data_IF_586365621272
#
_entry.id   IF_586365621272
#
_cell.length_a   1.000
_cell.length_b   1.000
_cell.length_c   1.000
_cell.angle_alpha   90.00
_cell.angle_beta   90.00
_cell.angle_gamma   90.00
#
_symmetry.space_group_name_H-M   'P 1'
#
loop_
_entity.id
_entity.type
_entity.pdbx_description
1 polymer ?
#
# COMPACT_ATOMS: atom_id res chain seq x y z
N UNK A 1 18.45 -17.20 15.22
CA UNK A 1 17.36 -17.51 14.24
C UNK A 1 16.61 -16.30 13.40
N UNK A 2 17.06 -15.84 12.21
CA UNK A 2 16.86 -14.64 11.53
C UNK A 2 15.57 -15.23 10.93
N UNK A 3 14.35 -14.51 11.11
CA UNK A 3 12.89 -14.57 10.68
C UNK A 3 13.17 -13.91 9.15
N UNK A 4 13.75 -14.03 7.94
CA UNK A 4 13.32 -13.91 6.74
C UNK A 4 11.47 -13.16 6.60
N UNK A 5 11.40 -12.25 6.11
CA UNK A 5 10.26 -11.31 6.08
C UNK A 5 9.22 -11.89 4.60
N UNK A 6 8.42 -12.74 5.19
CA UNK A 6 7.60 -13.17 4.49
C UNK A 6 7.32 -12.53 3.08
N UNK A 7 7.74 -12.67 1.92
CA UNK A 7 6.88 -12.09 0.86
C UNK A 7 5.55 -12.12 0.29
N UNK A 8 5.20 -11.74 0.83
CA UNK A 8 3.46 -11.80 0.03
C UNK A 8 3.67 -10.90 -1.27
N UNK A 9 2.77 -11.23 -2.21
CA UNK A 9 2.64 -10.64 -3.35
C UNK A 9 1.28 -10.47 -3.48
N UNK A 10 1.27 -8.59 -3.61
CA UNK A 10 -0.58 -8.66 -4.24
C UNK A 10 -0.54 -7.41 -5.65
N UNK A 11 -1.66 -8.21 -5.92
CA UNK A 11 -2.00 -7.30 -7.22
C UNK A 11 -3.50 -6.76 -6.89
N UNK A 12 -3.58 -6.08 -8.14
CA UNK A 12 -5.09 -5.18 -8.15
C UNK A 12 -5.84 -5.17 -9.92
N UNK A 13 -6.84 -5.46 -9.64
CA UNK A 13 -7.72 -5.44 -11.10
C UNK A 13 -9.13 -4.62 -10.41
N UNK A 14 -9.16 -3.33 -11.44
CA UNK A 14 -10.01 -2.51 -11.14
C UNK A 14 -10.49 -2.16 -12.49
N UNK A 15 -11.83 -2.70 -12.44
CA UNK A 15 -13.26 -2.94 -13.29
C UNK A 15 -14.04 -1.72 -13.31
N UNK A 16 -14.44 -1.68 -14.92
CA UNK A 16 -14.81 -0.50 -15.22
C UNK A 16 -16.64 -0.52 -14.45
N UNK A 17 -17.14 -1.69 -13.57
CA UNK A 17 -18.22 -1.01 -12.82
C UNK A 17 -18.07 -0.92 -11.19
N UNK A 18 -17.28 -0.37 -11.27
CA UNK A 18 -16.47 0.55 -9.85
C UNK A 18 -16.30 0.02 -8.34
N UNK A 19 -15.81 -1.79 -9.06
CA UNK A 19 -15.39 -2.38 -8.00
C UNK A 19 -13.87 -2.61 -8.11
N UNK A 20 -13.14 -2.37 -7.16
CA UNK A 20 -11.45 -3.12 -7.26
C UNK A 20 -11.87 -4.37 -6.38
N UNK A 21 -10.91 -5.30 -7.20
CA UNK A 21 -10.59 -6.75 -6.80
C UNK A 21 -8.85 -6.94 -6.63
N UNK A 22 -8.88 -7.62 -5.25
CA UNK A 22 -7.08 -7.31 -5.05
C UNK A 22 -7.10 -8.91 -4.16
N UNK A 23 -5.75 -9.27 -5.21
CA UNK A 23 -5.18 -10.76 -4.79
C UNK A 23 -4.28 -10.84 -4.05
N UNK A 24 -3.89 -11.35 -3.04
CA UNK A 24 -2.59 -11.27 -2.12
C UNK A 24 -2.24 -12.70 -2.32
N UNK A 25 -1.07 -12.90 -3.51
CA UNK A 25 -0.52 -14.54 -3.14
C UNK A 25 0.63 -14.28 -2.10
N UNK A 26 -0.31 -15.26 -0.82
CA UNK A 26 0.19 -15.80 0.05
C UNK A 26 1.25 -17.20 -0.14
N UNK A 27 1.39 -17.74 -1.28
CA UNK A 27 2.16 -18.94 -1.45
C UNK A 27 3.51 -18.73 -0.39
N UNK A 28 4.25 -17.50 -0.89
CA UNK A 28 5.52 -17.71 -0.21
C UNK A 28 5.99 -17.05 0.73
N UNK A 29 4.43 -16.74 1.62
CA UNK A 29 4.09 -16.69 3.29
C UNK A 29 3.66 -17.57 3.93
N UNK A 30 3.54 -18.74 3.33
CA UNK A 30 3.64 -20.62 4.10
C UNK A 30 5.25 -20.99 4.24
N UNK A 31 5.07 -20.52 5.84
CA UNK A 31 6.21 -21.49 6.30
C UNK A 31 5.42 -22.53 6.90
N UNK A 32 6.09 -23.10 7.49
CA UNK A 32 5.51 -24.42 8.72
C UNK A 32 4.56 -23.98 9.29
N UNK A 33 4.66 -22.65 9.23
CA UNK A 33 3.72 -21.89 10.91
C UNK A 33 2.24 -21.38 10.58
N UNK A 34 1.45 -21.39 9.21
CA UNK A 34 0.43 -21.38 9.03
C UNK A 34 0.40 -20.08 7.88
N UNK A 35 -1.01 -19.78 7.72
CA UNK A 35 -1.54 -18.89 7.22
C UNK A 35 -1.50 -17.17 7.59
N UNK A 36 -1.44 -15.75 6.91
CA UNK A 36 -1.66 -15.04 7.34
C UNK A 36 -2.80 -14.66 7.85
N UNK A 37 -3.16 -14.99 9.49
CA UNK A 37 -5.00 -15.20 9.55
C UNK A 37 -5.55 -14.00 9.94
N UNK A 38 -4.66 -12.68 9.86
CA UNK A 38 -5.27 -11.51 9.61
C UNK A 38 -5.22 -10.60 8.19
N UNK A 39 -5.91 -9.92 7.56
CA UNK A 39 -6.05 -9.47 6.30
C UNK A 39 -7.37 -8.95 6.69
N UNK A 40 -7.11 -7.49 6.08
CA UNK A 40 -8.45 -6.81 6.10
C UNK A 40 -7.80 -5.49 5.41
N UNK A 41 -9.05 -4.89 5.23
CA UNK A 41 -8.79 -3.18 4.25
C UNK A 41 -8.93 -2.37 5.97
N UNK A 42 -8.78 -0.88 5.36
CA UNK A 42 -8.78 0.66 6.21
C UNK A 42 -10.46 0.13 7.16
N UNK A 43 -11.21 -0.60 6.83
CA UNK A 43 -12.39 -1.11 7.29
C UNK A 43 -11.77 -2.05 7.84
N UNK A 44 -12.03 -3.07 8.90
CA UNK A 44 -12.14 -3.83 9.64
C UNK A 44 -12.74 -4.92 9.69
N UNK A 45 -14.24 -4.80 9.47
CA UNK A 45 -15.29 -5.44 8.81
C UNK A 45 -14.97 -6.09 7.01
N UNK A 46 -13.86 -5.38 6.59
CA UNK A 46 -14.06 -5.57 5.27
C UNK A 46 -12.41 -6.52 4.94
N UNK A 47 -13.15 -7.90 5.28
CA UNK A 47 -12.02 -8.96 5.20
C UNK A 47 -12.11 -9.97 3.89
N UNK A 48 -10.87 -10.27 3.05
CA UNK A 48 -11.12 -11.55 2.44
C UNK A 48 -12.35 -12.48 2.57
N UNK A 49 -12.80 -12.23 0.87
CA UNK A 49 -14.18 -12.72 0.93
C UNK A 49 -13.84 -14.18 0.98
N UNK A 50 -12.76 -14.65 0.71
CA UNK A 50 -12.29 -15.82 -0.09
C UNK A 50 -10.56 -16.14 0.48
N UNK A 51 -10.29 -16.93 0.99
CA UNK A 51 -8.82 -17.38 1.67
C UNK A 51 -8.59 -18.65 1.26
N UNK A 52 -8.10 -19.23 0.94
CA UNK A 52 -7.85 -20.77 0.01
C UNK A 52 -6.53 -21.59 0.68
N UNK A 53 -5.71 -20.32 1.29
CA UNK A 53 -4.61 -20.68 2.36
C UNK A 53 -3.11 -20.67 1.75
N UNK A 54 -3.49 -20.35 0.34
CA UNK A 54 -2.58 -19.28 -0.47
C UNK A 54 -2.53 -18.52 -1.16
N UNK A 55 -3.86 -18.38 -1.16
CA UNK A 55 -4.96 -16.70 -1.57
C UNK A 55 -5.61 -16.22 -0.74
N UNK A 56 -5.74 -14.82 -0.65
CA UNK A 56 -7.08 -14.21 -0.23
C UNK A 56 -7.22 -12.83 -1.52
N UNK A 57 -8.24 -13.38 -1.63
CA UNK A 57 -9.30 -12.20 -2.43
C UNK A 57 -10.43 -11.46 -1.70
N UNK A 58 -9.86 -10.05 -2.10
CA UNK A 58 -11.00 -9.29 -1.44
C UNK A 58 -11.47 -8.19 -2.76
N UNK A 59 -12.89 -8.75 -2.56
CA UNK A 59 -13.63 -7.39 -4.26
C UNK A 59 -15.04 -6.75 -3.04
N UNK A 60 -14.20 -5.21 -3.36
CA UNK A 60 -15.47 -4.61 -2.71
C UNK A 60 -15.17 -2.98 -3.86
N UNK A 61 -16.96 -2.32 -3.46
CA UNK A 61 -16.94 -1.23 -4.78
C UNK A 61 -15.46 -0.24 -4.16
N UNK A 62 -15.41 0.97 -4.80
CA UNK A 62 -14.35 1.90 -4.90
C UNK A 62 -14.18 2.54 -3.65
N UNK A 63 -15.59 2.83 -3.55
CA UNK A 63 -16.15 4.14 -2.39
C UNK A 63 -16.17 3.57 -0.93
N UNK A 64 -16.03 2.53 -0.76
CA UNK A 64 -16.13 1.72 0.04
C UNK A 64 -14.90 1.11 0.86
N UNK A 65 -15.47 0.49 2.14
CA UNK A 65 -14.55 -0.29 2.76
C UNK A 65 -12.84 1.08 3.27
N UNK A 66 -13.76 2.10 3.61
CA UNK A 66 -12.50 3.29 3.85
C UNK A 66 -11.92 3.78 2.80
N UNK A 67 -12.16 3.56 1.69
CA UNK A 67 -11.59 3.86 0.15
C UNK A 67 -11.96 5.69 0.10
N UNK A 68 -10.56 6.09 -0.29
CA UNK A 68 -10.10 7.58 -0.26
C UNK A 68 -10.21 7.82 -2.13
N UNK A 69 -10.84 8.77 -2.05
CA UNK A 69 -10.82 9.60 -3.41
C UNK A 69 -9.43 10.92 -3.77
N UNK A 70 -8.94 10.98 -4.55
CA UNK A 70 -8.30 11.91 -4.90
C UNK A 70 -8.62 12.18 -6.74
N UNK A 71 -8.79 13.12 -6.66
CA UNK A 71 -9.06 14.10 -7.70
C UNK A 71 -8.16 14.58 -8.28
N UNK A 72 -7.32 14.47 -9.77
CA UNK A 72 -6.73 14.81 -10.53
C UNK A 72 -7.24 15.56 -11.65
N UNK A 73 -6.94 16.26 -12.60
CA UNK A 73 -7.20 17.02 -13.75
C UNK A 73 -8.30 16.43 -14.70
N UNK A 74 -7.51 15.30 -14.81
CA UNK A 74 -8.67 14.22 -16.13
C UNK A 74 -8.63 12.66 -15.48
N UNK A 75 -8.57 12.61 -14.40
CA UNK A 75 -8.39 11.45 -13.82
C UNK A 75 -9.15 11.30 -12.18
N UNK A 76 -9.71 10.25 -12.09
CA UNK A 76 -10.18 10.18 -10.33
C UNK A 76 -9.44 9.24 -9.92
N UNK A 77 -8.34 8.93 -8.65
CA UNK A 77 -7.74 7.63 -8.27
C UNK A 77 -8.70 7.49 -6.97
N UNK A 78 -8.86 6.11 -6.67
CA UNK A 78 -9.81 5.40 -5.66
C UNK A 78 -8.37 4.68 -4.67
N UNK A 79 -8.13 5.17 -3.33
CA UNK A 79 -6.91 4.72 -2.43
C UNK A 79 -7.73 3.85 -1.58
N UNK A 80 -6.95 2.68 -1.28
CA UNK A 80 -7.44 1.76 0.07
C UNK A 80 -5.57 1.27 0.38
N UNK A 81 -5.76 0.83 1.76
CA UNK A 81 -4.75 0.25 2.46
C UNK A 81 -5.56 -1.20 3.09
N UNK A 82 -4.60 -2.18 2.83
CA UNK A 82 -4.34 -3.43 2.92
C UNK A 82 -3.40 -3.58 4.35
N UNK A 83 -4.48 -4.25 5.64
CA UNK A 83 -3.17 -4.02 6.42
C UNK A 83 -3.03 -5.89 6.60
N UNK A 84 -2.38 -6.26 6.85
CA UNK A 84 -1.64 -7.79 7.09
C UNK A 84 -0.87 -8.04 8.15
N UNK A 85 -0.69 -9.44 8.87
CA UNK A 85 -0.05 -9.42 10.13
C UNK A 85 1.09 -10.12 9.58
N UNK A 86 2.57 -9.50 9.85
CA UNK A 86 3.56 -10.41 9.87
C UNK A 86 3.63 -11.48 10.53
N UNK A 87 2.99 -11.73 11.56
CA UNK A 87 3.34 -13.08 12.28
C UNK A 87 1.90 -13.76 11.71
N UNK A 88 2.70 -15.01 11.70
CA UNK A 88 1.47 -16.11 11.46
C UNK A 88 1.14 -16.68 13.02
N UNK A 89 0.27 -16.62 13.06
CA UNK A 89 -0.75 -17.15 14.23
C UNK A 89 0.02 -16.87 15.59
N UNK A 90 0.02 -15.40 15.48
CA UNK A 90 0.22 -15.45 16.98
C UNK A 90 -0.85 -14.89 18.02
N UNK A 91 -1.37 -15.62 19.38
CA UNK A 91 -2.33 -15.57 19.60
C UNK A 91 -2.98 -13.54 20.38
N UNK A 92 -1.73 -12.83 20.70
CA UNK A 92 -1.94 -11.42 20.38
C UNK A 92 -0.95 -10.86 19.37
N UNK A 93 -1.88 -10.19 18.52
CA UNK A 93 -0.99 -9.03 17.58
C UNK A 93 -1.25 -7.32 18.19
N UNK A 94 0.05 -7.11 17.97
CA UNK A 94 0.30 -5.68 18.52
C UNK A 94 0.11 -5.09 16.76
N UNK A 95 -0.37 -3.58 17.30
CA UNK A 95 0.09 -2.88 16.22
C UNK A 95 1.27 -2.68 15.33
N UNK A 96 1.92 -2.83 16.33
CA UNK A 96 3.48 -3.20 15.43
C UNK A 96 4.06 -4.17 14.35
N UNK A 97 2.49 -5.69 14.81
CA UNK A 97 3.26 -6.58 14.14
C UNK A 97 2.38 -6.39 12.81
N UNK A 98 1.49 -5.61 12.11
CA UNK A 98 1.14 -5.38 10.80
C UNK A 98 2.19 -4.65 9.94
N UNK A 99 1.90 -5.35 8.57
CA UNK A 99 2.25 -4.62 7.53
C UNK A 99 1.34 -3.54 6.58
N UNK A 100 1.52 -2.83 5.87
CA UNK A 100 0.71 -2.22 5.27
C UNK A 100 1.29 -2.17 3.68
N UNK A 101 -0.13 -2.27 2.72
CA UNK A 101 0.53 -1.71 1.17
C UNK A 101 -0.77 -0.95 0.46
N UNK A 102 -0.79 -0.06 -0.08
CA UNK A 102 -1.66 0.89 -0.39
C UNK A 102 -1.94 0.64 -1.72
N UNK A 103 -3.29 0.28 -2.22
CA UNK A 103 -4.18 0.38 -3.54
C UNK A 103 -4.30 1.32 -4.11
N UNK A 104 -4.10 1.48 -5.24
CA UNK A 104 -4.47 2.83 -5.83
C UNK A 104 -5.39 2.15 -7.34
N UNK A 105 -6.44 2.59 -7.42
CA UNK A 105 -7.20 2.75 -8.72
C UNK A 105 -7.43 3.82 -9.74
N UNK A 106 -6.97 4.01 -10.69
CA UNK A 106 -6.89 5.30 -11.26
C UNK A 106 -8.02 5.41 -12.87
N UNK A 107 -8.87 5.79 -12.36
CA UNK A 107 -9.43 6.04 -13.83
C UNK A 107 -9.76 7.58 -15.16
N UNK A 108 -9.75 7.52 -16.29
CA UNK A 108 -9.86 8.85 -16.77
C UNK A 108 -11.39 9.14 -16.41
N UNK A 109 -11.53 10.60 -16.34
CA UNK A 109 -12.49 10.86 -16.09
C UNK A 109 -13.11 11.47 -18.56
N UNK A 110 -14.13 10.73 -18.82
CA UNK A 110 -14.80 10.79 -19.45
C UNK A 110 -15.96 11.72 -19.92
N UNK A 111 -16.01 12.97 -19.86
CA UNK A 111 -16.75 13.82 -19.67
C UNK A 111 -17.54 14.17 -18.45
N UNK A 112 -18.78 14.87 -18.55
CA UNK A 112 -19.54 15.23 -16.88
C UNK A 112 -19.75 14.33 -15.98
N UNK A 113 -18.71 13.82 -15.43
CA UNK A 113 -18.52 12.98 -13.64
C UNK A 113 -19.55 13.92 -13.06
N UNK A 114 -20.75 13.41 -13.00
CA UNK A 114 -21.30 14.05 -11.52
C UNK A 114 -20.80 13.48 -10.71
N UNK A 115 -19.94 14.40 -9.82
CA UNK A 115 -19.13 14.50 -8.32
C UNK A 115 -19.77 13.27 -7.49
N UNK A 116 -21.07 12.51 -7.74
CA UNK A 116 -21.66 11.46 -6.79
C UNK A 116 -21.83 10.28 -7.11
N UNK A 117 -21.72 10.20 -8.54
CA UNK A 117 -21.20 9.06 -8.56
C UNK A 117 -20.55 8.52 -10.34
N UNK A 118 -19.92 7.63 -9.54
CA UNK A 118 -18.81 7.08 -10.71
C UNK A 118 -19.47 6.11 -11.67
N UNK A 119 -18.82 6.77 -12.65
CA UNK A 119 -19.42 5.79 -14.38
C UNK A 119 -17.83 6.07 -14.72
N UNK A 120 -17.40 4.79 -15.30
CA UNK A 120 -16.95 4.67 -16.34
C UNK A 120 -17.07 3.65 -17.18
N UNK A 121 -16.58 3.86 -18.45
CA UNK A 121 -17.02 2.74 -19.30
C UNK A 121 -15.70 1.59 -19.95
N UNK A 122 -14.32 2.15 -18.89
CA UNK A 122 -13.48 1.48 -18.93
C UNK A 122 -12.81 1.12 -17.61
N UNK A 123 -11.81 -0.16 -17.90
CA UNK A 123 -11.20 -0.44 -16.45
C UNK A 123 -10.26 0.43 -16.00
N UNK A 124 -10.25 0.90 -14.92
CA UNK A 124 -9.12 1.60 -14.38
C UNK A 124 -7.82 0.65 -14.51
N UNK A 125 -6.48 1.89 -13.88
CA UNK A 125 -5.04 1.20 -13.72
C UNK A 125 -4.78 0.90 -12.44
N UNK A 126 -4.82 -0.08 -12.00
CA UNK A 126 -4.60 -0.53 -10.79
C UNK A 126 -3.30 -0.63 -10.40
N UNK A 127 -2.78 -0.31 -9.28
CA UNK A 127 -1.23 -0.02 -8.76
C UNK A 127 -1.18 -0.71 -7.19
N UNK A 128 -0.55 -1.11 -6.76
CA UNK A 128 0.11 -1.55 -4.97
C UNK A 128 1.63 -0.82 -5.63
N UNK A 129 1.00 0.28 -3.97
CA UNK A 129 2.37 0.72 -3.38
C UNK A 129 2.50 0.27 -2.19
N UNK A 130 4.11 -0.69 -2.04
CA UNK A 130 4.35 -0.90 -0.51
C UNK A 130 4.91 0.58 -0.01
N UNK A 131 4.47 -0.12 1.45
CA UNK A 131 4.87 1.11 2.26
C UNK A 131 6.82 1.19 2.45
N UNK A 132 7.14 2.27 2.20
CA UNK A 132 8.69 2.03 2.17
C UNK A 132 9.71 1.57 3.49
N UNK A 133 8.25 0.89 4.85
CA UNK A 133 9.14 0.40 5.97
C UNK A 133 9.25 -1.06 5.55
N UNK A 134 9.10 -1.65 4.49
CA UNK A 134 9.62 -2.80 4.36
C UNK A 134 10.78 -3.07 3.71
N UNK A 135 12.10 -1.90 4.36
CA UNK A 135 13.21 -2.42 3.40
C UNK A 135 14.19 -1.75 4.88
N UNK A 136 14.34 -3.26 4.99
CA UNK A 136 15.42 -3.53 5.77
C UNK A 136 16.73 -3.98 4.22
N UNK A 137 17.96 -3.03 3.76
CA UNK A 137 19.11 -3.73 3.26
C UNK A 137 18.87 -3.15 1.65
N UNK A 138 18.73 -1.83 1.75
CA UNK A 138 19.76 -1.07 0.24
C UNK A 138 20.61 0.05 0.87
N UNK A 139 21.38 -0.94 1.04
CA UNK A 139 22.24 -0.56 1.02
C UNK A 139 23.06 0.20 -0.14
N UNK A 140 22.32 1.63 -0.01
CA UNK A 140 23.13 2.21 -1.38
C UNK A 140 24.29 3.13 -0.89
N UNK A 141 25.65 3.21 -1.70
CA UNK A 141 26.88 4.03 -1.23
C UNK A 141 26.47 5.44 -0.60
N UNK A 142 26.87 5.47 0.67
CA UNK A 142 27.24 7.03 1.58
C UNK A 142 28.30 7.84 0.87
N UNK A 143 27.79 8.30 -0.65
CA UNK A 143 28.25 9.91 -0.73
C UNK A 143 28.09 10.27 0.85
N UNK A 144 29.44 10.71 1.15
CA UNK A 144 29.68 11.46 2.47
C UNK A 144 29.67 12.94 1.89
N UNK A 145 28.92 13.73 2.13
CA UNK A 145 28.97 15.02 2.02
C UNK A 145 29.99 15.76 2.26
N UNK A 146 31.43 16.30 1.38
CA UNK A 146 32.16 17.38 1.67
C UNK A 146 31.85 18.59 2.37
N UNK A 147 32.45 18.54 3.52
CA UNK A 147 32.41 20.08 4.61
C UNK A 147 32.82 20.95 3.73
N UNK A 148 31.62 21.78 3.73
CA UNK A 148 31.92 23.28 2.77
C UNK A 148 32.13 24.10 4.66
N UNK A 149 33.44 24.61 4.44
CA UNK A 149 33.60 25.28 5.68
C UNK A 149 32.94 26.73 5.43
N UNK A 150 32.51 26.89 6.68
CA UNK A 150 31.47 28.44 6.36
C UNK A 150 33.34 29.23 6.79
N UNK A 151 33.71 30.42 5.85
CA UNK A 151 34.50 31.35 6.66
C UNK A 151 33.72 32.60 7.11
N UNK A 152 33.67 32.45 8.57
CA UNK A 152 33.58 33.72 9.20
C UNK A 152 34.02 35.07 9.57
N UNK A 153 33.62 35.83 8.24
CA UNK A 153 34.37 37.07 7.94
C UNK A 153 33.61 38.02 9.46
N UNK A 154 35.38 37.91 10.46
CA UNK A 154 35.32 39.03 11.69
C UNK A 154 35.81 39.88 11.08
N UNK A 155 34.64 41.47 10.89
CA UNK A 155 35.19 42.94 10.72
C UNK A 155 36.29 43.35 11.81
N UNK A 156 37.84 43.42 11.17
CA UNK A 156 38.32 44.68 12.04
C UNK A 156 38.04 46.34 11.32
N UNK A 157 37.74 46.66 12.60
CA UNK A 157 37.93 48.51 12.70
C UNK A 157 39.42 48.76 12.49
N UNK A 158 39.53 49.98 11.36
CA UNK A 158 40.87 50.36 11.91
C UNK A 158 41.11 51.80 12.54
N UNK A 159 42.13 52.68 13.20
CA UNK A 159 42.14 53.41 14.31
C UNK A 159 41.62 54.81 13.65
#
# INVERSE_FOLDING_TARGET
>A
IAYKSAKTQFSAVCSADGRITVVADLSLAITSEGVPSRIHLVDKNCRPKEMDGTRALSSFPINSCGSTVELGKESVTYKNEIFFSKKLNAPTVSSNDFDRVTIQCTYALAGLLSVYRFQSDTAGVGHIVHSAHSTEGLLGPTINPTTVQMLSTQRLYPA
#
